data_IF_176076895272
#
_entry.id   IF_176076895272
#
_cell.length_a   1.000
_cell.length_b   1.000
_cell.length_c   1.000
_cell.angle_alpha   90.00
_cell.angle_beta   90.00
_cell.angle_gamma   90.00
#
_symmetry.space_group_name_H-M   'P 1'
#
loop_
_entity.id
_entity.type
_entity.pdbx_description
1 polymer ?
#
# COMPACT_ATOMS: atom_id res chain seq x y z
N UNK A 1 -6.90 -25.26 6.97
CA UNK A 1 -8.73 -24.87 6.61
C UNK A 1 -8.84 -23.63 6.35
N UNK A 2 -9.08 -23.31 5.50
CA UNK A 2 -9.87 -22.09 4.94
C UNK A 2 -10.80 -21.61 5.52
N UNK A 3 -10.77 -20.74 7.06
CA UNK A 3 -12.19 -20.13 7.55
C UNK A 3 -12.59 -19.44 6.48
N UNK A 4 -13.46 -19.82 6.09
CA UNK A 4 -14.89 -18.38 5.39
C UNK A 4 -14.76 -17.10 6.12
N UNK A 5 -14.47 -15.70 5.80
CA UNK A 5 -14.34 -14.83 6.16
C UNK A 5 -15.31 -14.58 6.64
N UNK A 6 -16.69 -14.56 6.19
CA UNK A 6 -18.02 -14.28 6.92
C UNK A 6 -18.44 -15.25 7.71
N UNK A 7 -18.07 -16.40 8.04
CA UNK A 7 -18.15 -17.25 9.66
C UNK A 7 -17.16 -16.22 10.24
N UNK A 8 -16.24 -16.02 10.29
CA UNK A 8 -15.47 -15.02 11.13
C UNK A 8 -16.12 -13.82 11.53
N UNK A 9 -16.76 -12.75 10.37
CA UNK A 9 -17.57 -11.85 10.59
C UNK A 9 -18.76 -12.27 11.44
N UNK A 10 -19.30 -13.10 11.38
CA UNK A 10 -19.90 -13.68 12.18
C UNK A 10 -20.37 -13.95 13.54
N UNK A 11 -18.98 -14.49 14.05
CA UNK A 11 -18.79 -14.85 15.43
C UNK A 11 -18.17 -13.69 15.84
N UNK A 12 -17.31 -12.60 15.18
CA UNK A 12 -17.04 -11.60 15.64
C UNK A 12 -17.93 -10.23 15.73
N UNK A 13 -19.53 -10.09 15.27
CA UNK A 13 -20.40 -9.29 15.10
C UNK A 13 -20.56 -8.74 16.41
N UNK A 14 -20.72 -9.21 17.37
CA UNK A 14 -21.11 -8.07 18.69
C UNK A 14 -19.86 -7.09 18.76
N UNK A 15 -18.63 -7.74 18.85
CA UNK A 15 -17.31 -6.84 18.94
C UNK A 15 -17.44 -6.06 17.98
N UNK A 16 -17.53 -6.18 15.99
CA UNK A 16 -17.34 -5.45 15.16
C UNK A 16 -18.45 -4.36 15.15
N UNK A 17 -19.59 -4.24 15.76
CA UNK A 17 -20.46 -2.95 15.45
C UNK A 17 -21.08 -2.83 16.94
N UNK A 18 -20.36 -2.77 17.71
CA UNK A 18 -20.40 -1.88 19.10
C UNK A 18 -20.45 -0.26 18.69
N UNK A 19 -21.12 0.35 19.15
CA UNK A 19 -21.17 1.61 18.93
C UNK A 19 -20.23 2.71 19.34
N UNK A 20 -19.89 2.42 20.64
CA UNK A 20 -18.67 2.85 21.72
C UNK A 20 -17.56 2.98 20.91
N UNK A 21 -17.45 2.30 20.09
CA UNK A 21 -15.73 2.75 19.25
C UNK A 21 -15.54 2.81 17.73
N UNK A 22 -16.89 3.12 17.59
CA UNK A 22 -17.09 3.95 16.12
C UNK A 22 -17.50 2.25 15.27
N UNK A 23 -18.41 2.99 14.22
CA UNK A 23 -18.75 2.09 12.76
C UNK A 23 -17.94 1.87 12.05
N UNK A 24 -17.26 0.28 11.78
CA UNK A 24 -16.67 -0.13 10.68
C UNK A 24 -17.48 -0.38 9.48
N UNK A 25 -17.38 1.09 8.85
CA UNK A 25 -18.35 0.49 7.54
C UNK A 25 -17.87 -0.28 6.35
N UNK A 26 -16.63 -0.38 6.16
CA UNK A 26 -16.03 -1.03 5.12
C UNK A 26 -16.19 -2.61 5.68
N UNK A 27 -16.44 -3.67 4.37
CA UNK A 27 -16.61 -5.05 4.82
C UNK A 27 -15.42 -5.63 4.66
N UNK A 28 -14.26 -5.18 4.12
CA UNK A 28 -12.49 -5.57 3.88
C UNK A 28 -11.85 -5.29 5.17
N UNK A 29 -12.69 -4.22 5.34
CA UNK A 29 -11.79 -3.92 7.35
C UNK A 29 -12.39 -4.48 8.30
N UNK A 30 -13.81 -4.95 7.89
CA UNK A 30 -14.43 -5.91 9.07
C UNK A 30 -13.94 -7.31 9.04
N UNK A 31 -14.02 -7.73 7.55
CA UNK A 31 -12.83 -9.34 7.56
C UNK A 31 -11.69 -8.93 7.87
N UNK A 32 -10.78 -8.58 7.56
CA UNK A 32 -8.98 -8.16 7.96
C UNK A 32 -9.37 -8.24 9.85
N UNK A 33 -10.41 -7.35 10.76
CA UNK A 33 -9.88 -6.86 11.90
C UNK A 33 -10.63 -8.37 12.83
N UNK A 34 -11.58 -9.60 12.33
CA UNK A 34 -12.54 -10.02 12.63
C UNK A 34 -11.26 -11.54 12.82
N UNK A 35 -10.30 -11.46 11.21
CA UNK A 35 -9.22 -12.69 11.42
C UNK A 35 -8.17 -12.07 12.44
N UNK A 36 -8.00 -10.68 12.80
CA UNK A 36 -6.61 -10.84 13.45
C UNK A 36 -7.20 -10.61 14.75
N UNK A 37 -8.61 -10.84 15.16
CA UNK A 37 -8.98 -11.08 17.03
C UNK A 37 -9.43 -12.78 16.54
N UNK A 38 -9.69 -13.59 15.71
CA UNK A 38 -9.16 -14.53 16.12
C UNK A 38 -7.51 -15.01 16.21
N UNK A 39 -6.87 -14.63 15.32
CA UNK A 39 -5.06 -15.14 15.51
C UNK A 39 -5.04 -14.22 16.64
N UNK A 40 -5.45 -12.74 17.60
CA UNK A 40 -5.48 -12.63 19.29
C UNK A 40 -5.97 -14.19 20.01
N UNK A 41 -6.96 -14.08 19.75
CA UNK A 41 -7.64 -15.80 20.34
C UNK A 41 -6.72 -16.82 20.61
N UNK A 42 -6.42 -17.09 19.40
CA UNK A 42 -5.39 -18.39 19.09
C UNK A 42 -4.11 -18.06 19.96
N UNK A 43 -3.46 -17.18 19.45
CA UNK A 43 -1.90 -16.79 20.55
C UNK A 43 -2.41 -16.57 22.15
N UNK A 44 -3.50 -16.04 22.75
CA UNK A 44 -3.76 -15.91 24.06
C UNK A 44 -3.75 -17.18 24.83
N UNK A 45 -4.66 -18.80 23.63
CA UNK A 45 -5.09 -19.66 24.09
C UNK A 45 -3.93 -20.45 24.36
N UNK A 46 -2.27 -20.41 23.40
CA UNK A 46 -1.24 -21.07 22.63
C UNK A 46 -0.34 -20.18 24.08
N UNK A 47 -0.23 -18.97 24.43
CA UNK A 47 0.50 -18.44 26.03
C UNK A 47 0.02 -18.86 27.10
N UNK A 48 -1.43 -19.87 27.38
CA UNK A 48 -1.92 -20.23 28.23
C UNK A 48 -2.25 -19.12 29.37
N UNK A 49 -3.09 -17.96 28.93
CA UNK A 49 -3.41 -17.33 29.21
C UNK A 49 -5.19 -17.50 29.55
N UNK A 50 -5.58 -18.24 28.39
CA UNK A 50 -7.18 -18.76 28.38
C UNK A 50 -6.92 -20.06 28.84
N UNK A 51 -7.36 -20.52 29.86
CA UNK A 51 -7.29 -21.63 30.14
C UNK A 51 -8.76 -21.79 30.14
N UNK A 52 -8.89 -23.18 29.29
CA UNK A 52 -10.38 -23.43 29.37
C UNK A 52 -10.91 -24.11 30.61
N UNK A 53 -10.20 -24.65 31.35
CA UNK A 53 -10.60 -25.53 32.88
C UNK A 53 -10.25 -24.38 33.91
N UNK A 54 -10.76 -23.73 34.58
CA UNK A 54 -11.29 -23.06 35.38
C UNK A 54 -11.29 -23.58 36.64
N UNK A 55 -9.68 -23.41 37.55
CA UNK A 55 -9.81 -23.70 38.87
C UNK A 55 -10.95 -24.03 39.60
N UNK A 56 -11.19 -25.54 40.33
CA UNK A 56 -12.50 -25.88 40.80
C UNK A 56 -12.87 -24.65 41.98
N UNK A 57 -12.53 -24.08 41.83
CA UNK A 57 -12.94 -22.60 43.28
C UNK A 57 -13.34 -21.38 42.71
N UNK A 58 -13.46 -20.99 41.30
CA UNK A 58 -13.81 -20.22 40.78
C UNK A 58 -15.26 -20.05 40.92
N UNK A 59 -15.74 -18.78 41.51
CA UNK A 59 -17.22 -18.51 41.32
C UNK A 59 -17.41 -18.17 39.95
N UNK A 60 -18.24 -19.03 39.05
CA UNK A 60 -19.07 -18.28 38.21
C UNK A 60 -18.13 -17.78 36.77
N UNK A 61 -18.22 -18.74 35.52
CA UNK A 61 -17.94 -18.48 34.25
C UNK A 61 -17.58 -16.93 33.69
N UNK A 62 -16.74 -16.18 34.14
CA UNK A 62 -16.21 -15.02 33.41
C UNK A 62 -15.41 -15.54 32.68
N UNK A 63 -15.85 -15.57 31.73
CA UNK A 63 -14.82 -15.68 30.78
C UNK A 63 -13.58 -14.48 30.40
N UNK A 64 -12.06 -14.75 30.80
CA UNK A 64 -11.29 -14.12 30.89
C UNK A 64 -11.06 -13.75 29.43
N UNK A 65 -11.66 -12.92 29.03
CA UNK A 65 -11.37 -12.07 27.87
C UNK A 65 -11.13 -10.78 28.34
N UNK A 66 -9.61 -10.28 28.12
CA UNK A 66 -9.43 -8.84 28.57
C UNK A 66 -10.48 -8.15 28.30
N UNK A 67 -11.32 -7.08 27.92
CA UNK A 67 -12.10 -6.23 27.35
C UNK A 67 -11.28 -5.21 26.86
N UNK A 68 -10.46 -4.87 27.67
CA UNK A 68 -9.15 -3.39 27.31
C UNK A 68 -8.46 -3.87 26.11
N UNK A 69 -8.28 -4.85 26.17
CA UNK A 69 -7.18 -5.34 25.04
C UNK A 69 -8.11 -5.82 23.45
N UNK A 70 -8.84 -6.16 23.80
CA UNK A 70 -10.45 -5.94 22.36
C UNK A 70 -10.87 -4.83 22.28
N UNK A 71 -11.19 -3.99 23.07
CA UNK A 71 -11.55 -2.82 22.87
C UNK A 71 -10.30 -1.79 21.99
N UNK A 72 -9.07 -2.19 22.59
CA UNK A 72 -7.83 -1.47 21.84
C UNK A 72 -7.40 -1.86 20.72
N UNK A 73 -7.75 -3.21 20.35
CA UNK A 73 -7.21 -3.65 18.82
C UNK A 73 -8.30 -2.90 17.94
N UNK A 74 -9.45 -3.44 18.29
CA UNK A 74 -10.23 -2.89 17.63
C UNK A 74 -10.71 -1.08 17.04
N UNK A 75 -10.09 -0.20 18.32
CA UNK A 75 -9.74 1.05 18.13
C UNK A 75 -8.68 1.44 17.05
N UNK A 76 -7.76 0.69 17.05
CA UNK A 76 -6.21 1.18 16.91
C UNK A 76 -5.47 0.42 15.24
N UNK A 77 -6.49 -0.86 15.14
CA UNK A 77 -6.06 -1.44 13.68
C UNK A 77 -6.76 -0.69 12.85
N UNK A 78 -8.43 -0.50 13.03
CA UNK A 78 -8.55 0.07 11.32
C UNK A 78 -7.73 1.52 11.22
N UNK A 79 -7.39 2.27 11.87
CA UNK A 79 -6.91 3.53 11.93
C UNK A 79 -5.59 3.51 11.58
N UNK A 80 -5.05 2.32 10.93
CA UNK A 80 -3.98 2.78 10.48
C UNK A 80 -3.77 2.44 9.08
N UNK A 81 -2.78 3.78 8.88
CA UNK A 81 -2.50 3.96 7.27
C UNK A 81 -2.48 3.18 5.84
N UNK A 82 -2.16 1.80 6.72
CA UNK A 82 -1.41 0.87 5.90
C UNK A 82 -2.88 0.39 4.91
N UNK A 83 -3.64 0.42 5.73
CA UNK A 83 -5.31 -0.18 5.13
C UNK A 83 -6.07 1.19 3.83
N UNK A 84 -5.60 2.11 3.74
CA UNK A 84 -5.98 3.66 3.20
C UNK A 84 -5.15 3.26 1.90
N UNK A 85 -3.80 2.75 2.00
CA UNK A 85 -2.44 3.44 1.08
C UNK A 85 -1.89 2.31 0.57
N UNK A 86 -1.89 0.43 1.55
CA UNK A 86 -1.55 -0.44 1.11
C UNK A 86 -2.83 -1.33 1.19
N UNK A 87 -2.24 -2.75 0.41
CA UNK A 87 -3.25 -3.83 0.53
C UNK A 87 -2.98 -4.56 1.90
N UNK A 88 -4.17 -5.03 2.18
CA UNK A 88 -3.87 -5.61 3.78
C UNK A 88 -4.83 -7.17 3.46
N UNK A 89 -3.84 -7.88 3.72
CA UNK A 89 -3.69 -9.54 3.73
C UNK A 89 -3.66 -10.26 5.19
N UNK A 90 -4.47 -10.36 6.16
CA UNK A 90 -4.22 -11.20 7.32
C UNK A 90 -3.54 -12.76 7.13
N UNK A 91 -2.79 -12.84 7.94
CA UNK A 91 -1.42 -14.07 7.58
C UNK A 91 -2.68 -15.06 9.24
N UNK A 92 -2.78 -16.46 8.47
CA UNK A 92 -2.84 -17.46 9.68
C UNK A 92 -1.80 -17.74 10.29
N UNK A 93 -0.37 -17.75 9.72
CA UNK A 93 1.10 -18.22 10.66
C UNK A 93 2.09 -17.71 10.37
N UNK A 94 3.22 -17.57 10.90
CA UNK A 94 4.23 -16.80 11.26
C UNK A 94 4.86 -16.38 9.50
N UNK A 95 4.56 -17.44 8.59
CA UNK A 95 4.58 -17.32 7.33
C UNK A 95 3.79 -17.02 5.90
N UNK A 96 3.74 -16.07 4.99
CA UNK A 96 2.54 -16.35 4.29
C UNK A 96 2.82 -15.88 3.01
N UNK A 97 2.12 -16.39 1.89
CA UNK A 97 2.44 -16.18 0.86
C UNK A 97 1.72 -15.46 -0.53
N UNK A 98 1.83 -14.79 -1.20
CA UNK A 98 1.18 -13.71 -2.00
C UNK A 98 1.52 -14.75 -3.39
N UNK A 99 0.70 -14.85 -3.88
CA UNK A 99 0.63 -15.47 -5.46
C UNK A 99 0.22 -14.42 -6.65
N UNK A 100 0.98 -14.37 -7.44
CA UNK A 100 0.82 -13.42 -9.35
C UNK A 100 0.66 -14.24 -10.16
N UNK A 101 -0.46 -14.47 -11.54
CA UNK A 101 -0.53 -14.90 -12.59
C UNK A 101 -0.01 -14.27 -13.54
N UNK A 102 0.99 -14.58 -14.20
CA UNK A 102 1.48 -14.02 -15.32
C UNK A 102 1.20 -14.86 -16.65
N UNK A 103 0.30 -14.29 -17.75
CA UNK A 103 -0.12 -14.88 -18.87
C UNK A 103 1.16 -14.69 -20.06
N UNK A 104 2.04 -15.93 -20.63
CA UNK A 104 2.90 -15.79 -21.41
C UNK A 104 2.81 -16.05 -22.75
N UNK A 105 3.70 -15.35 -23.79
CA UNK A 105 3.62 -16.14 -24.95
C UNK A 105 4.45 -17.10 -25.21
N UNK A 106 3.99 -18.35 -25.90
CA UNK A 106 4.90 -19.37 -25.78
C UNK A 106 4.34 -20.34 -24.76
N UNK A 107 5.55 -21.71 -24.67
CA UNK A 107 4.85 -23.19 -23.28
C UNK A 107 4.93 -22.71 -21.94
N UNK A 108 4.83 -21.01 -21.62
CA UNK A 108 4.79 -20.93 -20.07
C UNK A 108 6.33 -20.94 -19.49
N UNK A 109 7.37 -20.61 -20.13
CA UNK A 109 8.57 -20.50 -19.80
C UNK A 109 8.45 -18.94 -19.04
N UNK A 110 9.31 -18.46 -17.65
CA UNK A 110 9.31 -17.34 -17.15
C UNK A 110 10.16 -16.19 -17.76
N UNK A 111 11.05 -17.17 -19.20
CA UNK A 111 11.83 -16.31 -19.79
C UNK A 111 10.97 -15.32 -20.78
N UNK A 112 9.63 -16.03 -21.28
CA UNK A 112 9.00 -15.72 -22.06
C UNK A 112 8.14 -14.23 -21.81
N UNK A 113 8.04 -13.14 -22.99
CA UNK A 113 7.37 -12.04 -22.69
C UNK A 113 5.72 -12.32 -22.20
N UNK A 114 5.75 -11.36 -21.31
CA UNK A 114 4.23 -11.13 -20.45
C UNK A 114 2.81 -10.94 -21.68
N UNK A 115 1.95 -11.45 -21.63
CA UNK A 115 0.79 -11.29 -22.51
C UNK A 115 0.10 -10.51 -21.54
N UNK A 116 -0.79 -9.52 -22.51
CA UNK A 116 -2.01 -9.19 -21.98
C UNK A 116 -1.58 -8.15 -20.60
N UNK A 117 -0.41 -7.61 -20.79
CA UNK A 117 -0.09 -6.36 -20.12
C UNK A 117 0.65 -6.07 -20.88
N UNK A 118 1.31 -5.76 -21.95
CA UNK A 118 1.58 -4.70 -23.25
C UNK A 118 0.79 -4.64 -24.05
N UNK A 119 1.01 -4.09 -25.23
CA UNK A 119 0.56 -4.20 -26.78
C UNK A 119 0.40 -5.66 -27.12
N UNK A 120 -0.61 -6.02 -27.72
CA UNK A 120 -0.95 -7.74 -28.32
C UNK A 120 0.38 -7.67 -29.45
N UNK A 121 1.40 -8.36 -29.42
CA UNK A 121 2.28 -8.97 -30.41
C UNK A 121 1.04 -9.57 -31.72
N UNK A 122 0.87 -8.59 -32.82
CA UNK A 122 -0.20 -9.01 -33.81
C UNK A 122 0.89 -9.89 -34.76
N UNK A 123 2.20 -10.26 -34.71
CA UNK A 123 2.83 -11.51 -35.72
C UNK A 123 2.84 -12.76 -34.94
N UNK A 124 2.29 -12.93 -33.35
CA UNK A 124 2.47 -14.00 -32.83
C UNK A 124 1.49 -15.13 -33.32
N UNK A 125 0.44 -14.82 -33.69
CA UNK A 125 -0.60 -15.65 -34.03
C UNK A 125 -0.91 -15.14 -35.56
N UNK A 126 -0.44 -14.47 -36.34
CA UNK A 126 -0.36 -14.10 -37.20
C UNK A 126 0.49 -14.26 -38.49
N UNK A 127 0.65 -13.40 -39.51
CA UNK A 127 1.76 -13.46 -40.15
C UNK A 127 3.14 -13.21 -40.02
N UNK A 128 4.11 -13.79 -40.03
CA UNK A 128 5.63 -13.33 -39.48
C UNK A 128 6.16 -12.51 -40.08
N UNK A 129 5.86 -11.85 -41.32
CA UNK A 129 6.59 -11.10 -42.01
C UNK A 129 6.83 -9.85 -41.49
N UNK A 130 5.67 -9.05 -40.58
CA UNK A 130 5.87 -8.03 -40.05
C UNK A 130 6.42 -7.99 -38.89
N UNK A 131 7.23 -6.89 -38.97
CA UNK A 131 7.28 -6.29 -37.38
C UNK A 131 7.02 -5.77 -36.55
N UNK A 132 6.56 -6.67 -35.21
CA UNK A 132 6.23 -5.71 -34.46
C UNK A 132 7.39 -5.70 -33.38
N UNK A 133 7.96 -4.51 -33.00
CA UNK A 133 9.70 -3.98 -32.11
C UNK A 133 8.63 -4.86 -30.61
N UNK A 134 9.12 -5.52 -30.13
CA UNK A 134 8.95 -6.19 -28.85
C UNK A 134 9.01 -5.65 -27.56
N UNK A 135 10.24 -4.26 -27.42
CA UNK A 135 10.11 -3.48 -26.59
C UNK A 135 9.71 -2.18 -26.28
N UNK A 136 8.51 -1.77 -28.09
CA UNK A 136 7.68 -0.73 -27.60
C UNK A 136 6.51 -0.79 -28.35
N UNK A 137 5.75 -0.47 -27.25
CA UNK A 137 4.51 -0.44 -27.16
C UNK A 137 3.92 0.40 -28.28
N UNK A 138 3.41 0.33 -29.47
CA UNK A 138 2.28 0.96 -30.24
C UNK A 138 3.18 0.73 -31.70
N UNK A 139 4.31 0.10 -31.97
CA UNK A 139 3.91 0.55 -33.33
C UNK A 139 4.13 1.71 -34.03
N UNK A 140 3.45 2.77 -33.46
CA UNK A 140 3.57 3.98 -33.67
C UNK A 140 4.69 4.87 -33.11
N UNK A 141 5.96 4.62 -33.51
CA UNK A 141 7.24 5.02 -32.78
C UNK A 141 7.16 6.44 -34.05
N UNK A 142 6.21 7.39 -33.91
CA UNK A 142 6.12 8.58 -34.60
C UNK A 142 7.09 9.41 -34.28
N UNK A 143 8.25 9.96 -34.64
CA UNK A 143 9.21 10.67 -34.28
C UNK A 143 8.86 12.07 -35.19
N UNK A 144 8.14 11.97 -36.56
CA UNK A 144 7.65 12.68 -37.17
C UNK A 144 6.25 12.49 -38.08
N UNK A 145 5.43 13.46 -37.50
CA UNK A 145 3.90 13.37 -38.25
C UNK A 145 3.50 14.45 -38.46
N UNK A 146 4.38 14.80 -39.46
CA UNK A 146 4.09 15.75 -40.73
C UNK A 146 2.98 15.17 -42.08
N UNK A 147 2.57 16.14 -42.32
CA UNK A 147 1.96 16.22 -43.94
C UNK A 147 3.02 15.56 -44.34
N UNK A 148 4.23 15.79 -44.66
CA UNK A 148 4.85 15.15 -45.88
C UNK A 148 4.85 13.82 -45.83
N UNK A 149 4.71 13.22 -46.73
CA UNK A 149 4.88 11.48 -47.41
C UNK A 149 6.18 10.84 -47.89
N UNK A 150 6.89 11.42 -46.98
CA UNK A 150 8.84 11.32 -46.75
C UNK A 150 8.96 9.96 -46.44
N UNK A 151 9.73 9.05 -46.45
CA UNK A 151 9.99 8.02 -46.41
C UNK A 151 10.66 8.11 -44.33
N UNK A 152 10.75 9.29 -43.82
CA UNK A 152 10.91 9.46 -42.68
C UNK A 152 9.52 9.19 -41.43
N UNK A 153 8.40 9.08 -42.15
CA UNK A 153 7.10 9.21 -41.67
C UNK A 153 6.79 7.46 -40.91
N UNK A 154 7.07 6.82 -39.98
CA UNK A 154 7.35 6.10 -39.01
C UNK A 154 5.51 5.23 -39.36
N UNK A 155 5.36 5.82 -39.45
CA UNK A 155 3.40 5.21 -40.42
C UNK A 155 3.71 4.55 -41.37
N UNK A 156 4.64 5.32 -42.32
CA UNK A 156 4.73 4.58 -43.53
C UNK A 156 5.62 3.22 -43.34
N UNK A 157 6.39 3.57 -42.85
CA UNK A 157 8.01 2.49 -42.71
C UNK A 157 7.30 1.02 -41.96
N UNK A 158 6.30 1.32 -41.02
CA UNK A 158 5.98 0.01 -39.92
C UNK A 158 5.03 -0.37 -40.22
N UNK A 159 5.34 -1.55 -41.07
CA UNK A 159 4.65 -2.54 -41.53
C UNK A 159 4.11 -3.94 -40.03
N UNK A 160 2.94 -3.71 -39.76
CA UNK A 160 1.98 -4.43 -38.93
C UNK A 160 2.00 -6.09 -39.32
N UNK A 161 2.35 -6.78 -38.13
CA UNK A 161 1.91 -8.06 -38.95
C UNK A 161 0.11 -8.63 -39.09
N UNK A 162 -0.37 -9.40 -40.24
CA UNK A 162 -1.35 -8.99 -40.54
C UNK A 162 -1.72 -10.72 -40.09
N UNK A 163 -2.90 -10.90 -40.39
CA UNK A 163 -3.52 -12.26 -39.84
C UNK A 163 -3.05 -13.50 -41.36
N UNK A 164 -2.59 -14.57 -40.99
CA UNK A 164 -2.10 -15.51 -41.88
C UNK A 164 -3.01 -15.45 -43.30
N UNK A 165 -2.61 -15.55 -44.33
CA UNK A 165 -2.98 -16.42 -45.90
C UNK A 165 -3.98 -17.91 -45.62
N UNK A 166 -4.63 -17.76 -46.47
CA UNK A 166 -5.81 -19.12 -46.63
C UNK A 166 -4.43 -20.19 -46.69
N UNK A 167 -3.77 -20.05 -47.52
CA UNK A 167 -2.71 -20.85 -48.23
C UNK A 167 -2.00 -21.57 -46.82
N UNK A 168 -1.70 -20.42 -45.76
CA UNK A 168 -0.62 -21.05 -44.78
C UNK A 168 -1.46 -21.50 -43.32
N UNK A 169 -2.79 -21.11 -43.21
CA UNK A 169 -4.08 -21.47 -42.83
C UNK A 169 -4.16 -23.20 -42.72
N UNK A 170 -4.11 -23.24 -43.82
CA UNK A 170 -4.25 -24.54 -44.36
C UNK A 170 -2.98 -25.84 -44.28
N UNK A 171 -1.93 -25.33 -43.96
CA UNK A 171 -0.93 -26.24 -43.59
C UNK A 171 -0.72 -25.92 -42.25
N UNK A 172 -1.56 -25.23 -41.36
CA UNK A 172 -1.39 -25.45 -39.98
C UNK A 172 -1.57 -26.81 -39.32
N UNK A 173 -0.49 -27.65 -38.44
CA UNK A 173 -0.71 -28.73 -38.20
C UNK A 173 -0.40 -29.74 -38.67
N UNK A 174 0.22 -29.64 -40.03
CA UNK A 174 1.26 -30.54 -40.78
C UNK A 174 2.43 -30.67 -40.28
N UNK A 175 3.01 -31.71 -40.73
CA UNK A 175 4.24 -32.21 -40.19
C UNK A 175 5.46 -31.17 -41.11
N UNK A 176 6.43 -30.45 -40.23
CA UNK A 176 7.35 -29.99 -41.00
C UNK A 176 6.77 -28.18 -41.04
N UNK A 177 5.40 -27.92 -41.30
CA UNK A 177 4.94 -26.22 -40.88
C UNK A 177 4.43 -25.63 -39.80
N UNK A 178 3.94 -24.45 -40.19
CA UNK A 178 3.89 -23.77 -38.76
C UNK A 178 2.59 -24.48 -37.74
N UNK A 179 3.31 -24.78 -36.62
CA UNK A 179 2.30 -25.09 -35.62
C UNK A 179 1.37 -23.89 -35.03
N UNK A 180 0.51 -24.52 -34.38
CA UNK A 180 -0.32 -23.25 -33.34
C UNK A 180 0.42 -22.77 -32.69
N UNK A 181 0.29 -21.51 -32.59
CA UNK A 181 1.28 -20.29 -31.32
C UNK A 181 0.94 -20.90 -30.30
N UNK A 182 1.20 -21.27 -29.26
CA UNK A 182 1.22 -22.02 -27.44
C UNK A 182 1.01 -20.50 -26.58
N UNK A 183 0.01 -20.46 -25.80
CA UNK A 183 0.44 -19.19 -24.46
C UNK A 183 0.32 -20.12 -23.53
N UNK A 184 1.04 -19.45 -22.01
CA UNK A 184 0.97 -20.33 -21.05
C UNK A 184 0.71 -19.42 -20.04
N UNK A 185 1.11 -19.70 -18.91
CA UNK A 185 1.08 -18.80 -18.14
C UNK A 185 2.02 -19.09 -16.50
N UNK A 186 2.86 -18.26 -15.99
CA UNK A 186 2.91 -18.50 -14.99
C UNK A 186 2.95 -17.87 -13.24
N UNK A 187 3.15 -18.81 -12.37
CA UNK A 187 2.78 -18.22 -11.35
C UNK A 187 3.73 -18.06 -10.40
N UNK A 188 4.07 -16.75 -10.07
CA UNK A 188 4.89 -16.29 -9.24
C UNK A 188 4.36 -15.86 -7.66
N UNK A 189 5.17 -16.33 -6.61
CA UNK A 189 5.21 -16.10 -5.32
C UNK A 189 6.24 -14.92 -4.64
N UNK A 190 5.47 -14.31 -3.57
CA UNK A 190 5.94 -13.55 -2.94
C UNK A 190 5.91 -14.15 -1.19
N UNK A 191 6.84 -14.62 -0.46
CA UNK A 191 6.67 -15.24 0.68
C UNK A 191 7.08 -13.87 1.98
N UNK A 192 5.97 -13.98 2.61
CA UNK A 192 5.99 -12.97 3.60
C UNK A 192 6.36 -13.89 5.19
N UNK A 193 7.56 -12.93 5.83
CA UNK A 193 7.75 -13.35 7.34
C UNK A 193 7.30 -12.23 8.28
N UNK A 194 6.51 -12.89 9.50
CA UNK A 194 6.13 -12.03 10.46
C UNK A 194 7.29 -11.41 11.11
N UNK A 195 7.30 -9.83 11.43
CA UNK A 195 8.33 -9.64 12.59
C UNK A 195 7.54 -9.10 13.95
N UNK A 196 8.54 -8.73 14.80
CA UNK A 196 7.93 -8.31 16.05
C UNK A 196 8.49 -7.22 16.27
N UNK A 197 7.69 -6.04 16.82
CA UNK A 197 7.73 -5.24 17.37
C UNK A 197 7.18 -5.16 18.72
N UNK A 198 8.20 -4.79 19.82
CA UNK A 198 7.60 -4.64 21.21
C UNK A 198 7.90 -3.45 22.22
N UNK A 199 7.34 -3.29 22.44
CA UNK A 199 7.78 -2.31 23.64
C UNK A 199 7.38 -2.37 24.94
N UNK A 200 8.25 -1.90 26.26
CA UNK A 200 7.99 -2.24 27.34
C UNK A 200 8.05 -0.52 28.13
N UNK A 201 7.13 -1.01 29.33
CA UNK A 201 7.38 0.21 30.40
C UNK A 201 7.28 -0.15 31.80
N UNK A 202 7.79 0.58 32.87
CA UNK A 202 8.00 0.33 34.30
C UNK A 202 7.44 1.39 35.29
N UNK A 203 7.10 1.37 36.02
CA UNK A 203 6.23 2.52 36.88
C UNK A 203 6.83 1.57 38.40
N UNK A 204 6.72 3.05 39.08
CA UNK A 204 6.83 2.51 40.85
C UNK A 204 5.45 2.70 41.29
N UNK A 205 4.83 1.79 42.40
CA UNK A 205 4.15 1.91 42.97
C UNK A 205 3.44 3.44 43.47
N UNK A 206 4.66 4.45 43.73
CA UNK A 206 4.20 5.30 45.04
C UNK A 206 3.98 5.99 43.38
N UNK A 207 4.42 6.18 42.29
CA UNK A 207 4.07 7.48 41.61
C UNK A 207 2.95 6.91 41.55
N UNK A 208 2.35 5.43 40.92
CA UNK A 208 0.89 5.10 40.50
C UNK A 208 -0.14 5.81 41.84
N UNK A 209 0.27 5.94 42.80
CA UNK A 209 -0.75 6.39 44.25
C UNK A 209 -0.75 8.09 43.69
N UNK A 210 0.72 8.71 43.92
CA UNK A 210 0.44 9.98 43.98
C UNK A 210 -0.14 10.17 42.53
N UNK A 211 0.00 9.88 41.43
CA UNK A 211 -1.05 10.24 39.91
C UNK A 211 -2.58 10.12 40.07
N UNK A 212 -3.02 9.06 41.10
CA UNK A 212 -4.23 8.84 41.09
C UNK A 212 -4.58 9.98 42.58
N UNK A 213 -3.86 9.98 43.39
CA UNK A 213 -4.26 11.19 44.30
C UNK A 213 -4.57 12.16 43.94
N UNK A 214 -3.39 12.86 43.16
CA UNK A 214 -3.45 14.28 42.76
C UNK A 214 -4.16 14.55 41.54
N UNK A 215 -3.80 13.57 40.55
CA UNK A 215 -4.41 14.16 39.21
C UNK A 215 -5.65 13.15 38.74
N UNK A 216 -6.19 11.94 39.76
CA UNK A 216 -7.53 11.16 39.44
C UNK A 216 -7.32 10.07 38.27
N UNK A 217 -5.74 10.34 37.72
CA UNK A 217 -5.41 9.56 36.31
C UNK A 217 -4.86 7.73 36.93
N UNK A 218 -5.05 7.16 36.14
CA UNK A 218 -4.66 5.59 36.35
C UNK A 218 -3.10 5.95 35.52
N UNK A 219 -2.03 5.39 36.27
CA UNK A 219 -0.71 5.44 35.65
C UNK A 219 -0.43 4.46 34.18
N UNK A 220 -1.66 3.10 34.86
CA UNK A 220 -1.18 1.81 33.77
C UNK A 220 -2.02 2.09 32.99
N UNK A 221 -3.45 3.06 32.70
CA UNK A 221 -3.89 3.01 31.51
C UNK A 221 -3.60 4.38 30.79
N UNK A 222 -2.62 5.25 31.58
CA UNK A 222 -2.27 6.73 30.69
C UNK A 222 -0.70 5.92 29.87
N UNK A 223 0.12 4.74 30.57
CA UNK A 223 1.03 4.34 29.81
C UNK A 223 1.17 3.33 28.95
N UNK A 224 -0.26 2.69 29.09
CA UNK A 224 -1.05 1.57 28.08
C UNK A 224 -1.41 2.75 26.40
N UNK A 225 -1.93 3.56 26.70
CA UNK A 225 -1.95 4.61 25.42
C UNK A 225 -0.70 5.17 24.71
N UNK A 226 0.09 5.34 25.48
CA UNK A 226 1.49 5.97 25.03
C UNK A 226 2.12 5.18 24.48
N UNK A 227 2.05 4.30 24.94
CA UNK A 227 2.72 2.98 24.41
C UNK A 227 2.23 2.30 22.74
N UNK A 228 0.53 1.96 23.18
CA UNK A 228 0.00 1.60 22.27
C UNK A 228 0.37 2.83 20.82
N UNK A 229 -0.07 3.77 21.51
CA UNK A 229 -0.22 4.95 19.91
C UNK A 229 1.51 4.97 19.65
N UNK A 230 2.62 4.84 19.85
CA UNK A 230 3.69 4.94 19.76
C UNK A 230 4.43 3.63 19.14
N UNK A 231 4.05 2.46 18.75
CA UNK A 231 3.64 1.19 18.07
C UNK A 231 2.96 2.05 17.15
N UNK A 232 1.84 2.20 16.87
CA UNK A 232 1.30 2.71 15.83
C UNK A 232 1.83 3.75 14.85
N UNK A 233 2.48 4.50 15.35
CA UNK A 233 3.13 5.36 14.69
C UNK A 233 4.36 4.91 13.89
N UNK A 234 5.33 4.38 14.87
CA UNK A 234 6.16 3.21 14.13
C UNK A 234 6.06 2.41 12.90
N UNK A 235 5.05 1.67 12.95
CA UNK A 235 4.38 1.16 12.07
C UNK A 235 3.77 2.09 10.99
N UNK A 236 3.14 2.84 10.79
CA UNK A 236 2.87 3.89 9.59
C UNK A 236 4.14 4.47 9.21
N UNK A 237 5.06 4.83 10.15
CA UNK A 237 6.41 5.84 9.56
C UNK A 237 7.25 4.49 8.88
N UNK A 238 7.20 3.15 9.28
CA UNK A 238 7.73 2.01 8.25
C UNK A 238 7.05 2.13 6.95
N UNK A 239 5.70 1.58 6.76
CA UNK A 239 5.14 2.00 5.73
C UNK A 239 5.56 2.77 4.54
N UNK A 240 4.88 4.24 5.15
CA UNK A 240 5.63 5.64 4.86
C UNK A 240 7.12 5.81 3.72
N UNK A 241 7.86 5.07 4.98
CA UNK A 241 9.37 4.89 4.49
C UNK A 241 9.61 3.58 3.67
N UNK A 242 9.06 2.62 3.21
CA UNK A 242 8.94 1.63 2.79
C UNK A 242 8.15 2.14 1.61
N UNK A 243 7.19 2.65 1.31
CA UNK A 243 6.54 3.40 -0.20
C UNK A 243 7.96 4.06 -0.69
N UNK A 244 8.48 5.22 0.07
CA UNK A 244 9.23 5.90 -0.42
C UNK A 244 10.74 5.54 -0.67
N UNK A 245 10.87 4.71 -0.07
CA UNK A 245 12.38 3.74 -1.04
C UNK A 245 12.21 3.30 -1.89
N UNK A 246 10.82 2.42 -2.17
CA UNK A 246 10.48 1.72 -3.44
C UNK A 246 10.36 2.49 -4.57
N UNK A 247 9.57 3.60 -4.51
CA UNK A 247 9.29 4.29 -5.18
C UNK A 247 9.87 4.81 -6.81
N UNK A 248 9.57 4.84 -7.82
CA UNK A 248 10.64 5.12 -9.07
C UNK A 248 10.75 6.40 -8.91
N UNK A 249 11.11 7.10 -9.61
CA UNK A 249 11.92 8.45 -9.58
C UNK A 249 11.05 8.91 -10.72
N UNK A 250 10.18 10.30 -9.98
CA UNK A 250 9.22 10.72 -10.89
C UNK A 250 9.64 11.93 -11.19
N UNK A 251 9.25 13.04 -12.21
CA UNK A 251 9.71 14.12 -12.83
C UNK A 251 10.74 14.43 -13.42
N UNK A 252 10.74 13.17 -14.53
CA UNK A 252 11.67 12.87 -15.24
C UNK A 252 11.92 13.45 -16.68
N UNK A 253 10.51 14.22 -17.22
CA UNK A 253 10.04 14.78 -18.04
C UNK A 253 10.17 16.55 -18.38
N UNK A 254 10.59 17.05 -16.93
CA UNK A 254 10.39 18.42 -16.72
C UNK A 254 11.87 18.75 -17.17
N UNK A 255 12.98 18.43 -16.73
CA UNK A 255 14.43 18.73 -16.46
C UNK A 255 14.90 17.38 -16.71
N UNK A 256 15.49 17.65 -18.03
CA UNK A 256 16.66 16.09 -18.26
C UNK A 256 18.23 16.52 -17.14
N UNK A 257 18.76 17.42 -16.93
CA UNK A 257 19.48 17.20 -16.43
C UNK A 257 19.38 16.62 -14.78
N UNK A 258 18.29 17.05 -14.01
CA UNK A 258 17.85 16.78 -12.90
C UNK A 258 16.50 16.06 -12.48
N UNK A 259 16.54 14.64 -12.96
CA UNK A 259 16.04 13.80 -12.50
C UNK A 259 15.40 13.59 -11.12
N UNK A 260 13.99 13.89 -10.64
CA UNK A 260 13.47 13.42 -9.62
C UNK A 260 13.55 14.80 -8.98
N UNK A 261 13.49 16.04 -9.55
CA UNK A 261 13.28 17.18 -9.25
C UNK A 261 12.41 18.27 -9.97
N UNK A 262 11.39 18.51 -9.08
CA UNK A 262 10.57 19.73 -9.76
C UNK A 262 10.42 21.26 -9.39
N UNK A 263 11.23 22.08 -10.02
CA UNK A 263 11.47 23.30 -9.90
C UNK A 263 10.17 24.34 -9.75
N UNK A 264 9.72 24.76 -8.88
CA UNK A 264 8.07 25.77 -9.35
C UNK A 264 8.68 26.72 -9.90
N UNK A 265 10.17 26.93 -9.72
CA UNK A 265 10.39 28.42 -10.83
C UNK A 265 10.69 28.29 -12.14
N UNK A 266 11.77 27.45 -12.69
CA UNK A 266 11.96 26.93 -13.54
C UNK A 266 10.95 26.37 -14.51
N UNK A 267 10.08 25.52 -13.94
CA UNK A 267 9.68 24.21 -14.52
C UNK A 267 8.39 24.24 -15.07
N UNK A 268 7.81 25.19 -13.65
CA UNK A 268 6.30 25.82 -13.73
C UNK A 268 6.11 26.90 -14.71
N UNK A 269 5.47 26.84 -15.69
CA UNK A 269 4.99 27.98 -16.88
C UNK A 269 4.11 29.03 -15.49
N UNK A 270 3.93 30.51 -15.88
CA UNK A 270 3.69 31.24 -14.80
C UNK A 270 4.30 32.60 -14.11
N UNK A 271 3.63 33.65 -14.57
CA UNK A 271 3.76 34.67 -13.60
C UNK A 271 3.83 35.40 -12.27
N UNK A 272 2.71 34.59 -11.99
CA UNK A 272 2.07 34.73 -10.33
C UNK A 272 2.44 33.32 -9.90
N UNK A 273 2.50 32.90 -8.24
CA UNK A 273 2.80 31.61 -7.53
C UNK A 273 1.32 30.60 -7.89
N UNK A 274 -0.01 31.60 -7.76
CA UNK A 274 -0.81 30.46 -7.97
C UNK A 274 -0.67 30.12 -9.74
N UNK A 275 -0.56 30.59 -10.44
CA UNK A 275 0.17 30.00 -11.44
C UNK A 275 0.88 28.77 -11.74
N UNK A 276 2.05 29.31 -10.93
CA UNK A 276 3.22 27.73 -11.03
C UNK A 276 2.26 27.08 -10.05
N UNK A 277 1.77 27.50 -8.98
CA UNK A 277 1.35 25.81 -8.59
C UNK A 277 0.44 25.10 -9.36
N UNK A 278 -0.74 25.66 -9.95
CA UNK A 278 -1.32 24.79 -10.73
C UNK A 278 -0.25 23.92 -11.91
N UNK A 279 1.11 24.64 -12.43
CA UNK A 279 1.87 23.51 -12.65
C UNK A 279 2.25 22.38 -12.42
N UNK A 280 2.78 22.83 -11.04
CA UNK A 280 2.62 21.20 -9.90
C UNK A 280 1.62 20.50 -9.90
N UNK A 281 0.18 20.98 -9.91
CA UNK A 281 -0.82 20.09 -10.25
C UNK A 281 -1.06 19.13 -11.11
N UNK A 282 0.06 19.69 -12.18
CA UNK A 282 -0.24 19.33 -13.68
C UNK A 282 0.89 18.10 -13.49
N UNK A 283 2.10 18.34 -12.72
CA UNK A 283 2.77 17.45 -12.96
C UNK A 283 2.88 16.16 -11.62
N UNK A 284 1.79 16.37 -10.64
CA UNK A 284 1.00 15.16 -10.15
C UNK A 284 0.42 14.22 -10.88
N UNK A 285 -0.41 15.06 -12.10
CA UNK A 285 -1.43 14.09 -12.91
C UNK A 285 -0.98 13.44 -13.84
N UNK A 286 0.15 14.04 -14.29
CA UNK A 286 1.25 13.29 -15.47
C UNK A 286 1.91 12.35 -14.65
N UNK A 287 2.33 12.15 -13.72
CA UNK A 287 2.48 10.59 -12.46
C UNK A 287 1.70 9.74 -12.24
N UNK A 288 0.11 10.04 -12.06
CA UNK A 288 -0.64 9.32 -11.89
C UNK A 288 -1.32 8.58 -13.25
N UNK A 289 -0.60 9.39 -14.17
CA UNK A 289 -0.67 9.03 -15.26
C UNK A 289 0.00 7.73 -15.86
N UNK A 290 1.48 8.57 -16.08
CA UNK A 290 2.65 7.18 -15.69
C UNK A 290 2.27 6.50 -14.78
N UNK A 291 2.08 6.17 -13.79
CA UNK A 291 1.41 4.65 -13.01
C UNK A 291 0.39 3.90 -14.05
N UNK A 292 -0.74 4.12 -14.67
CA UNK A 292 -1.41 4.01 -15.16
C UNK A 292 -1.03 3.63 -16.37
N UNK A 293 0.28 4.10 -16.96
CA UNK A 293 0.34 3.14 -18.29
C UNK A 293 1.77 2.28 -17.83
N UNK A 294 2.19 2.47 -17.08
CA UNK A 294 3.49 1.17 -16.05
C UNK A 294 2.63 0.32 -15.46
N UNK A 295 1.60 0.17 -15.09
CA UNK A 295 0.52 -0.81 -14.18
C UNK A 295 -0.39 -1.66 -14.93
N UNK A 296 -1.03 -0.80 -16.18
CA UNK A 296 -2.43 -0.86 -17.00
C UNK A 296 -3.49 -1.07 -16.28
N UNK A 297 -3.21 -0.91 -14.45
CA UNK A 297 -4.54 -1.37 -13.89
C UNK A 297 -5.42 -0.19 -13.38
N UNK A 298 -4.73 1.09 -13.40
CA UNK A 298 -5.25 2.48 -12.83
C UNK A 298 -3.98 3.81 -12.66
N UNK A 299 -5.01 4.99 -12.32
CA UNK A 299 -4.42 5.78 -12.32
C UNK A 299 -4.18 5.77 -10.89
N UNK A 300 -2.88 6.59 -10.75
CA UNK A 300 -2.81 6.64 -8.66
C UNK A 300 -4.00 7.72 -8.63
N UNK A 301 -4.12 6.74 -7.19
CA UNK A 301 -5.36 7.89 -6.66
C UNK A 301 -5.34 8.19 -5.40
N UNK A 302 -3.77 8.23 -4.15
CA UNK A 302 -3.46 8.88 -3.64
C UNK A 302 -2.16 9.54 -3.53
N UNK A 303 -2.03 10.70 -2.55
CA UNK A 303 -0.66 11.28 -2.61
C UNK A 303 -0.08 11.53 -1.20
N UNK A 304 0.78 11.09 -1.10
CA UNK A 304 1.72 11.89 0.21
C UNK A 304 2.81 12.86 -0.07
N UNK A 305 2.58 14.12 0.78
CA UNK A 305 2.78 15.59 0.73
C UNK A 305 3.43 15.91 1.93
N UNK A 306 4.84 16.69 1.68
CA UNK A 306 4.98 17.76 2.94
C UNK A 306 3.97 18.52 2.87
N UNK A 307 3.80 19.46 4.05
CA UNK A 307 3.01 20.32 4.47
C UNK A 307 2.81 21.74 3.97
N UNK A 308 3.76 21.55 3.39
CA UNK A 308 3.94 23.21 2.13
C UNK A 308 4.07 22.97 0.96
N UNK A 309 3.83 21.86 0.27
CA UNK A 309 3.23 20.96 -0.62
C UNK A 309 1.57 20.99 -0.40
N UNK A 310 1.30 21.03 0.38
CA UNK A 310 -0.16 20.67 0.98
C UNK A 310 -0.91 21.80 1.15
N UNK A 311 0.37 23.25 1.28
CA UNK A 311 -0.43 24.70 1.38
C UNK A 311 -0.66 24.91 0.20
N UNK A 312 0.46 24.87 -0.77
CA UNK A 312 0.41 24.89 -2.29
C UNK A 312 -0.21 24.60 -3.33
N UNK A 313 -0.81 23.19 -3.22
CA UNK A 313 -2.34 22.90 -3.56
C UNK A 313 -3.71 23.11 -3.02
N UNK A 314 -3.37 23.67 -1.76
CA UNK A 314 -4.44 24.53 -1.10
C UNK A 314 -4.79 25.72 -1.97
N UNK A 315 -3.27 27.15 -2.18
CA UNK A 315 -3.25 28.17 -2.81
C UNK A 315 -3.93 27.70 -4.29
N UNK A 316 -3.34 26.54 -4.79
CA UNK A 316 -4.06 26.50 -6.24
C UNK A 316 -5.08 26.03 -6.36
N UNK A 317 -6.54 26.14 -5.82
CA UNK A 317 -8.13 25.98 -5.30
C UNK A 317 -7.95 24.73 -5.97
N UNK A 318 -7.34 23.59 -5.96
CA UNK A 318 -7.44 22.50 -6.38
C UNK A 318 -7.76 21.53 -5.76
N UNK A 319 -7.74 21.85 -4.11
CA UNK A 319 -7.87 20.99 -2.86
C UNK A 319 -9.00 21.07 -2.44
N UNK A 320 -9.98 19.93 -2.76
CA UNK A 320 -10.87 20.14 -1.78
C UNK A 320 -11.00 19.65 -0.43
N UNK A 321 -11.23 20.27 0.79
CA UNK A 321 -11.72 19.60 2.03
C UNK A 321 -12.25 19.22 2.28
N UNK A 322 -12.67 18.19 2.46
CA UNK A 322 -14.08 17.65 2.92
C UNK A 322 -14.45 18.75 4.07
N UNK A 323 -16.30 18.62 3.86
CA UNK A 323 -16.67 19.86 4.79
C UNK A 323 -16.74 19.33 6.57
N UNK A 324 -16.32 17.82 6.82
CA UNK A 324 -16.73 17.61 8.29
C UNK A 324 -14.95 17.87 8.39
N UNK A 325 -14.19 18.38 7.67
CA UNK A 325 -12.69 18.65 8.24
C UNK A 325 -12.62 20.26 8.47
N UNK A 326 -13.96 20.51 8.15
CA UNK A 326 -13.86 22.42 8.40
C UNK A 326 -13.97 22.99 10.09
N UNK A 327 -14.25 21.80 10.93
CA UNK A 327 -14.22 22.36 12.42
C UNK A 327 -13.39 21.46 13.10
N UNK A 328 -12.54 20.17 12.66
CA UNK A 328 -11.30 19.65 13.14
C UNK A 328 -10.88 19.20 12.28
N UNK A 329 -9.38 19.27 12.04
CA UNK A 329 -8.01 18.70 11.42
C UNK A 329 -8.76 17.46 12.23
N UNK A 330 -8.64 16.31 12.12
CA UNK A 330 -8.51 15.39 12.14
C UNK A 330 -7.23 14.26 12.04
N UNK A 331 -6.35 14.93 13.14
CA UNK A 331 -4.84 13.99 13.07
C UNK A 331 -5.06 13.42 13.45
N UNK A 332 -4.76 11.89 12.75
CA UNK A 332 -5.29 10.29 13.14
C UNK A 332 -4.55 10.18 14.65
N UNK A 333 -4.73 9.45 15.67
CA UNK A 333 -4.14 9.13 16.71
C UNK A 333 -2.42 8.87 16.23
N UNK A 334 -2.35 8.83 15.21
CA UNK A 334 -0.81 8.32 14.66
C UNK A 334 -0.19 9.39 14.19
N UNK A 335 -0.54 10.85 14.33
CA UNK A 335 0.38 11.62 13.60
C UNK A 335 -0.04 11.92 12.05
N UNK A 336 -0.42 11.05 11.30
CA UNK A 336 -0.95 11.17 10.33
C UNK A 336 -2.07 11.85 9.38
N UNK A 337 -2.41 13.41 8.64
CA UNK A 337 -3.12 13.95 9.00
C UNK A 337 -3.94 13.64 6.88
N UNK A 338 -4.99 13.30 7.50
CA UNK A 338 -5.73 13.66 5.88
C UNK A 338 -6.19 14.94 5.45
N UNK A 339 -5.76 15.81 4.42
CA UNK A 339 -6.23 16.83 4.48
C UNK A 339 -7.19 17.23 2.97
N UNK A 340 -7.52 15.86 2.29
CA UNK A 340 -8.89 16.36 1.27
C UNK A 340 -8.77 15.54 -0.08
N UNK A 341 -9.20 16.35 -0.71
CA UNK A 341 -8.88 15.02 -2.22
C UNK A 341 -8.77 16.48 -3.28
N UNK A 342 -7.73 16.12 -4.15
CA UNK A 342 -7.22 16.56 -4.98
C UNK A 342 -7.89 16.48 -6.39
N UNK A 343 -8.91 17.37 -6.78
CA UNK A 343 -9.57 17.07 -7.97
C UNK A 343 -10.57 16.18 -7.61
N UNK A 344 -10.92 15.91 -6.22
CA UNK A 344 -12.07 14.80 -6.13
C UNK A 344 -11.88 14.27 -6.39
N UNK A 345 -10.85 13.27 -6.97
CA UNK A 345 -10.46 11.67 -7.28
C UNK A 345 -9.04 11.27 -6.24
N UNK A 346 -7.96 11.91 -6.04
CA UNK A 346 -7.41 11.70 -5.27
C UNK A 346 -7.39 12.26 -3.97
N UNK A 347 -6.86 10.95 -2.69
CA UNK A 347 -6.83 11.67 -1.28
C UNK A 347 -5.09 11.80 -1.35
N UNK A 348 -5.05 12.93 -0.84
CA UNK A 348 -4.17 13.92 -0.27
C UNK A 348 -3.77 13.31 1.04
N UNK A 349 -2.85 12.98 1.85
CA UNK A 349 -2.20 12.46 2.86
C UNK A 349 -0.37 13.47 3.05
N UNK A 350 -0.85 14.36 4.35
CA UNK A 350 0.23 15.05 4.96
C UNK A 350 1.39 14.01 5.43
N UNK A 351 2.47 14.56 5.11
CA UNK A 351 3.63 13.92 6.30
C UNK A 351 4.09 14.57 6.88
N UNK A 352 3.71 14.92 8.67
CA UNK A 352 4.46 16.32 9.28
C UNK A 352 5.45 15.93 9.58
N UNK A 353 6.29 14.43 9.23
CA UNK A 353 7.81 14.35 9.71
C UNK A 353 8.92 14.65 8.56
N UNK A 354 8.21 14.88 7.62
CA UNK A 354 8.68 15.61 6.16
C UNK A 354 9.71 16.77 6.30
N UNK A 355 11.19 16.18 5.93
CA UNK A 355 12.07 17.19 6.44
C UNK A 355 12.69 17.80 4.92
N UNK A 356 11.83 17.36 3.75
CA UNK A 356 11.76 18.38 2.80
C UNK A 356 10.54 17.78 1.57
N UNK A 357 10.59 18.60 0.95
CA UNK A 357 9.20 19.04 0.23
C UNK A 357 9.15 18.19 -0.87
N UNK A 358 8.92 17.23 -0.74
CA UNK A 358 8.11 15.79 -1.54
C UNK A 358 7.04 15.53 -1.87
N UNK A 359 6.59 14.98 -2.59
CA UNK A 359 5.28 14.55 -3.53
C UNK A 359 5.76 12.99 -3.73
N UNK A 360 5.18 12.06 -3.13
CA UNK A 360 4.64 10.43 -3.57
C UNK A 360 3.02 10.40 -3.82
N UNK A 361 3.12 10.05 -4.87
CA UNK A 361 2.02 9.40 -5.66
C UNK A 361 2.19 7.85 -5.96
N UNK A 362 0.79 7.37 -5.41
CA UNK A 362 0.58 6.16 -5.43
C UNK A 362 -0.69 5.70 -6.06
N UNK A 363 -0.76 4.50 -6.48
CA UNK A 363 -2.12 3.42 -6.85
C UNK A 363 -2.45 2.40 -5.89
N UNK A 364 -4.09 2.59 -5.43
CA UNK A 364 -4.55 1.09 -5.07
C UNK A 364 -5.44 0.56 -5.39
N UNK A 365 -5.96 -0.23 -6.07
CA UNK A 365 -7.05 -1.18 -6.26
C UNK A 365 -7.91 -0.71 -5.27
N UNK A 366 -9.36 -0.76 -6.01
CA UNK A 366 -10.33 -1.16 -5.04
C UNK A 366 -10.28 -2.73 -4.75
N UNK A 367 -9.86 -3.56 -4.99
CA UNK A 367 -9.64 -5.16 -4.93
C UNK A 367 -8.15 -4.80 -3.80
N UNK A 368 -8.47 -5.87 -2.83
CA UNK A 368 -7.74 -5.93 -1.69
C UNK A 368 -6.22 -6.33 -2.36
N UNK A 369 -6.01 -7.13 -3.68
CA UNK A 369 -4.71 -7.67 -4.13
C UNK A 369 -3.92 -6.97 -4.55
N UNK A 370 -4.70 -5.43 -5.30
CA UNK A 370 -4.17 -4.66 -6.17
C UNK A 370 -3.41 -3.31 -5.90
N UNK A 371 -2.63 -3.52 -5.04
CA UNK A 371 -1.68 -2.51 -4.43
C UNK A 371 0.11 -3.18 -4.57
N UNK A 372 1.01 -1.83 -4.82
CA UNK A 372 2.02 -2.24 -4.83
C UNK A 372 2.83 -3.06 -3.81
N UNK A 373 2.46 -2.51 -2.21
CA UNK A 373 2.88 -3.20 -1.02
C UNK A 373 1.89 -4.01 -0.61
N UNK A 374 1.86 -4.95 0.26
CA UNK A 374 0.72 -5.60 1.16
C UNK A 374 1.21 -5.57 2.53
N UNK A 375 0.47 -5.12 3.41
CA UNK A 375 0.92 -4.96 4.80
C UNK A 375 -0.40 -6.43 5.53
N UNK A 376 0.76 -7.22 6.00
CA UNK A 376 0.50 -8.21 6.15
C UNK A 376 0.18 -8.60 8.17
N UNK A 377 -0.72 -7.96 8.80
CA UNK A 377 -0.75 -8.41 10.13
C UNK A 377 -1.17 -9.90 10.42
N UNK A 378 -0.52 -10.39 12.01
CA UNK A 378 -0.72 -11.62 11.96
C UNK A 378 -0.71 -11.98 13.86
N UNK A 379 -0.29 -11.12 14.37
CA UNK A 379 -0.71 -10.88 15.76
C UNK A 379 -1.21 -9.54 16.02
N UNK A 380 -2.11 -9.11 16.51
CA UNK A 380 -2.22 -7.63 17.13
C UNK A 380 -1.75 -7.17 17.93
N UNK A 381 -1.67 -5.50 18.39
CA UNK A 381 -1.27 -5.37 19.65
C UNK A 381 -1.76 -5.94 20.94
N UNK A 382 -0.97 -6.79 21.53
CA UNK A 382 -0.97 -7.84 22.61
C UNK A 382 -0.38 -7.12 23.98
N UNK A 383 -1.29 -6.88 25.12
CA UNK A 383 -0.59 -6.49 25.93
C UNK A 383 -0.07 -7.25 27.38
N UNK A 384 1.08 -7.60 27.50
CA UNK A 384 1.86 -8.19 28.84
C UNK A 384 1.82 -7.31 29.96
N UNK A 385 1.53 -8.10 31.35
CA UNK A 385 1.69 -7.46 32.58
C UNK A 385 2.77 -8.32 33.17
N UNK A 386 3.40 -7.84 33.58
CA UNK A 386 4.63 -8.75 34.68
C UNK A 386 5.24 -7.78 35.92
N UNK A 387 5.80 -8.74 36.87
CA UNK A 387 5.93 -7.89 38.14
C UNK A 387 7.31 -8.37 38.04
N UNK A 388 8.62 -7.40 38.35
CA UNK A 388 9.61 -7.21 38.23
C UNK A 388 10.22 -8.38 39.42
N UNK A 389 10.97 -9.13 39.52
CA UNK A 389 11.72 -10.33 39.82
C UNK A 389 12.24 -9.60 41.22
N UNK A 390 13.39 -8.46 41.04
CA UNK A 390 14.25 -8.35 41.84
C UNK A 390 13.41 -6.22 42.54
N UNK A 391 13.17 -5.97 41.73
CA UNK A 391 11.98 -4.78 41.85
C UNK A 391 10.96 -4.68 42.55
N UNK A 392 10.28 -5.49 42.44
CA UNK A 392 8.76 -5.50 42.76
C UNK A 392 7.82 -4.75 42.16
N UNK A 393 8.59 -3.70 40.51
CA UNK A 393 7.51 -2.87 40.49
C UNK A 393 6.74 -3.63 39.27
N UNK A 394 5.70 -3.38 38.69
CA UNK A 394 4.73 -3.18 37.50
C UNK A 394 5.86 -2.93 36.45
N UNK A 395 5.28 -4.00 35.55
CA UNK A 395 5.85 -3.90 34.24
C UNK A 395 5.10 -3.72 33.51
N UNK A 396 4.56 -2.98 32.21
CA UNK A 396 3.51 -3.67 31.03
C UNK A 396 4.60 -3.57 29.76
N UNK A 397 4.09 -4.51 28.89
CA UNK A 397 5.02 -4.62 27.82
C UNK A 397 4.02 -4.45 26.38
N UNK A 398 3.83 -4.11 25.25
CA UNK A 398 3.10 -4.30 24.40
C UNK A 398 4.22 -5.04 22.87
N UNK A 399 3.28 -5.62 22.53
CA UNK A 399 3.93 -6.54 21.49
C UNK A 399 3.06 -6.74 20.39
N UNK A 400 3.41 -6.74 19.38
CA UNK A 400 3.18 -6.75 17.95
C UNK A 400 3.77 -7.77 16.83
N UNK A 401 3.07 -8.57 15.85
CA UNK A 401 3.64 -8.97 14.57
C UNK A 401 3.33 -8.95 13.85
N UNK A 402 3.86 -8.76 12.60
CA UNK A 402 3.43 -8.46 11.24
C UNK A 402 4.40 -8.36 10.20
N UNK A 403 4.36 -8.76 8.81
CA UNK A 403 4.88 -8.69 7.72
C UNK A 403 4.48 -7.42 6.74
N UNK A 404 5.79 -7.32 5.87
CA UNK A 404 5.55 -6.63 4.74
C UNK A 404 5.82 -7.30 3.52
N UNK A 405 5.28 -7.02 2.76
CA UNK A 405 5.41 -7.89 1.46
C UNK A 405 5.29 -6.98 -0.18
N UNK A 406 6.72 -6.81 -1.30
CA UNK A 406 6.03 -5.85 -3.03
C UNK A 406 5.08 -6.32 -3.23
N UNK A 407 4.36 -6.78 -4.12
CA UNK A 407 3.38 -7.20 -5.14
C UNK A 407 4.62 -8.24 -6.01
N UNK A 408 4.35 -9.28 -6.15
CA UNK A 408 5.21 -10.09 -7.12
C UNK A 408 5.71 -9.40 -8.74
N UNK A 409 4.19 -8.64 -9.46
CA UNK A 409 4.73 -7.68 -10.05
C UNK A 409 5.77 -6.78 -10.17
N UNK A 410 6.46 -6.33 -9.63
CA UNK A 410 7.46 -5.46 -9.50
C UNK A 410 8.58 -5.31 -9.59
N UNK A 411 8.86 -7.26 -10.06
CA UNK A 411 10.14 -7.78 -10.35
C UNK A 411 10.81 -8.62 -9.39
N UNK A 412 11.88 -9.28 -9.36
CA UNK A 412 12.63 -9.69 -8.43
C UNK A 412 13.00 -9.38 -6.81
N UNK A 413 12.01 -10.36 -6.31
CA UNK A 413 11.69 -9.36 -4.76
C UNK A 413 13.19 -9.86 -4.29
N UNK A 414 13.82 -8.79 -3.35
CA UNK A 414 15.48 -9.62 -2.33
C UNK A 414 14.73 -10.85 -1.76
N UNK A 415 15.50 -11.58 -0.94
CA UNK A 415 15.08 -12.43 0.12
C UNK A 415 13.99 -12.04 1.58
N UNK A 416 13.63 -10.63 1.81
CA UNK A 416 13.20 -10.41 2.74
C UNK A 416 11.35 -9.87 1.82
N UNK A 417 11.37 -10.19 0.80
CA UNK A 417 10.24 -10.26 -0.05
C UNK A 417 9.89 -8.39 0.19
N UNK A 418 10.49 -7.72 0.44
CA UNK A 418 10.61 -6.52 -0.69
C UNK A 418 11.22 -6.15 -1.64
N UNK A 419 10.46 -5.64 -2.53
CA UNK A 419 11.53 -4.98 -3.97
C UNK A 419 12.85 -4.06 -3.88
N UNK A 420 13.10 -4.02 -4.52
CA UNK A 420 14.57 -3.54 -4.59
C UNK A 420 14.19 -1.79 -4.65
N UNK A 421 15.27 -0.91 -4.45
CA UNK A 421 14.47 0.66 -4.16
C UNK A 421 15.23 0.98 -5.45
N UNK A 422 13.64 1.92 -5.65
CA UNK A 422 13.21 2.78 -6.84
C UNK A 422 12.57 1.57 -7.87
N UNK A 423 12.65 0.18 -7.89
CA UNK A 423 11.48 -0.59 -8.52
C UNK A 423 10.52 -0.56 -8.78
N UNK A 424 9.60 -0.12 -7.89
CA UNK A 424 8.45 -0.17 -7.75
C UNK A 424 7.60 0.62 -8.15
N UNK A 425 6.80 0.02 -9.44
CA UNK A 425 5.85 0.58 -10.15
C UNK A 425 4.65 1.42 -9.86
N UNK A 426 3.73 0.84 -8.99
CA UNK A 426 2.87 1.48 -8.51
C UNK A 426 3.00 2.65 -7.79
N UNK A 427 4.37 3.11 -7.15
CA UNK A 427 4.72 4.70 -6.84
C UNK A 427 5.55 5.33 -7.46
N UNK A 428 5.19 6.34 -7.33
CA UNK A 428 6.45 7.59 -7.92
C UNK A 428 6.79 8.62 -6.68
N UNK A 429 7.91 8.98 -6.43
CA UNK A 429 8.36 10.29 -5.98
C UNK A 429 9.13 11.03 -6.56
N UNK A 430 9.00 12.58 -6.53
CA UNK A 430 9.79 13.46 -6.36
C UNK A 430 9.98 14.44 -5.49
N UNK A 431 11.03 15.14 -5.32
CA UNK A 431 11.03 16.25 -4.79
C UNK A 431 10.46 17.61 -5.15
N UNK A 432 9.72 18.63 -4.51
CA UNK A 432 9.54 20.29 -5.12
C UNK A 432 10.82 21.19 -4.55
N UNK A 433 11.01 21.61 -4.91
CA UNK A 433 12.24 23.16 -4.65
C UNK A 433 11.50 23.86 -5.22
N UNK A 434 11.93 25.55 -4.13
CA UNK A 434 11.54 26.79 -4.31
C UNK A 434 9.63 26.96 -4.35
N UNK A 435 9.43 26.60 -3.37
CA UNK A 435 8.26 26.42 -3.17
C UNK A 435 7.47 27.90 -3.09
N UNK A 436 8.80 28.68 -1.73
CA UNK A 436 8.28 29.50 -1.21
C UNK A 436 8.77 31.01 -1.99
N UNK A 437 9.20 31.01 -3.03
CA UNK A 437 9.79 31.55 -4.04
C UNK A 437 10.66 32.65 -3.07
N UNK A 438 12.19 32.38 -3.14
CA UNK A 438 13.36 32.95 -2.92
C UNK A 438 13.72 34.34 -3.65
#
# INVERSE_FOLDING_TARGET
>A
MTVSYDKLIEKWSPVLNEESAGTITDHHKKAVTAAVLENQEIALREEGLITEAAPANATTSVNNWNPVLIALVRRAMPNLMAYDICGVQPMSGPTGLIFAMKSRYGGGSTSNREALFNEAETQFSGDSAGTHDSDNVSGLNVTNLDSDSTADDARLTNTFATGMTTAEAEKLGSSGESSFREMGFTIEKATVTAKARALKAEYSLELAQDLKAIHGLDAETELANILSTEILAEINREVIRTINSQAKTGALQTNTAVNGIFDVQTDADGRWSVEKFKGLVLQIERECNRIAIETRRGKGNFIICSSDVASALSAASMLDYTPAMSTTLAVDDTGNTFAGTLNGRTRVYIDPYANTNYVTVGYKGTNPYDAGIFYCPYVPLTMVRAVGEDTFQPKIGFKTRYGMVSNPFVGAAPSDGLAAVKTNQYYRIFRVDNILGA
#
